data_IF_182526731805
#
_entry.id   IF_182526731805
#
_cell.length_a   1.000
_cell.length_b   1.000
_cell.length_c   1.000
_cell.angle_alpha   90.00
_cell.angle_beta   90.00
_cell.angle_gamma   90.00
#
_symmetry.space_group_name_H-M   'P 1'
#
loop_
_entity.id
_entity.type
_entity.pdbx_description
1 polymer ?
#
# COMPACT_ATOMS: atom_id res chain seq x y z
N UNK A 1 -55.93 44.03 8.66
CA UNK A 1 -55.20 43.15 9.02
C UNK A 1 -54.94 41.90 8.52
N UNK A 2 -53.61 41.12 8.62
CA UNK A 2 -53.47 39.55 8.42
C UNK A 2 -54.18 39.26 7.75
N UNK A 3 -53.53 38.19 6.89
CA UNK A 3 -52.10 37.68 6.31
C UNK A 3 -51.90 36.94 5.43
N UNK A 4 -51.58 37.66 4.01
CA UNK A 4 -51.37 36.37 2.98
C UNK A 4 -50.44 35.88 2.67
N UNK A 5 -49.90 34.39 3.43
CA UNK A 5 -48.82 34.03 3.20
C UNK A 5 -48.94 32.23 3.27
N UNK A 6 -49.14 31.54 1.97
CA UNK A 6 -49.67 29.99 2.07
C UNK A 6 -48.49 29.26 2.32
N UNK A 7 -48.77 28.42 2.93
CA UNK A 7 -47.61 27.40 3.37
C UNK A 7 -47.22 26.20 2.03
N UNK A 8 -46.26 27.55 1.32
CA UNK A 8 -45.51 26.24 0.45
C UNK A 8 -44.20 25.85 0.64
N UNK A 9 -44.25 24.92 1.77
CA UNK A 9 -42.70 24.52 2.23
C UNK A 9 -43.43 23.09 2.69
N UNK A 10 -42.97 21.94 1.75
CA UNK A 10 -43.88 21.01 2.58
C UNK A 10 -44.10 19.47 1.67
N UNK A 11 -43.53 19.30 0.29
CA UNK A 11 -43.46 18.40 -0.47
C UNK A 11 -42.43 18.06 -1.48
N UNK A 12 -41.62 18.71 -1.68
CA UNK A 12 -40.10 19.04 -2.74
C UNK A 12 -39.01 18.56 -1.56
N UNK A 13 -39.42 19.20 -0.79
CA UNK A 13 -37.80 19.16 0.37
C UNK A 13 -38.43 17.63 1.10
N UNK A 14 -39.22 17.49 1.28
CA UNK A 14 -39.51 16.01 2.19
C UNK A 14 -39.27 15.22 1.35
N UNK A 15 -39.59 15.21 -0.28
CA UNK A 15 -38.95 13.93 -1.14
C UNK A 15 -37.54 14.09 -1.10
N UNK A 16 -36.67 15.04 -1.17
CA UNK A 16 -35.45 15.16 -0.98
C UNK A 16 -34.58 14.37 -0.01
N UNK A 17 -35.23 14.96 1.28
CA UNK A 17 -34.64 14.23 2.44
C UNK A 17 -35.03 12.78 2.50
N UNK A 18 -36.49 12.42 2.24
CA UNK A 18 -36.39 10.73 2.05
C UNK A 18 -35.79 10.36 1.24
N UNK A 19 -35.41 10.84 -0.07
CA UNK A 19 -34.37 10.50 -1.13
C UNK A 19 -33.08 9.94 -0.07
N UNK A 20 -32.54 11.70 0.48
CA UNK A 20 -31.27 10.98 1.14
C UNK A 20 -31.41 10.12 2.25
N UNK A 21 -32.41 9.77 2.95
CA UNK A 21 -32.36 9.17 4.13
C UNK A 21 -32.44 7.53 3.70
N UNK A 22 -33.50 7.35 2.43
CA UNK A 22 -33.59 5.98 2.06
C UNK A 22 -32.78 5.04 1.29
N UNK A 23 -31.85 6.20 0.61
CA UNK A 23 -31.01 5.55 0.07
C UNK A 23 -29.54 5.34 0.61
N UNK A 24 -29.49 4.54 1.55
CA UNK A 24 -28.60 3.61 1.84
C UNK A 24 -28.19 2.77 0.36
N UNK A 25 -26.99 3.35 -0.24
CA UNK A 25 -26.54 2.88 -1.37
C UNK A 25 -26.05 1.43 -0.96
N UNK A 26 -26.79 0.27 -1.21
CA UNK A 26 -26.18 -0.99 -1.37
C UNK A 26 -24.71 -1.09 -1.11
N UNK A 27 -24.40 -2.01 -0.42
CA UNK A 27 -22.81 -2.01 -0.40
C UNK A 27 -22.37 -2.27 -2.12
N UNK A 28 -21.75 -1.56 -2.66
CA UNK A 28 -21.25 -2.04 -3.74
C UNK A 28 -20.63 -3.43 -3.63
N UNK A 29 -20.93 -4.45 -4.48
CA UNK A 29 -20.49 -5.96 -4.47
C UNK A 29 -19.08 -5.92 -3.88
N UNK A 30 -18.70 -7.09 -3.20
CA UNK A 30 -16.68 -6.69 -2.91
C UNK A 30 -15.74 -6.32 -3.66
N UNK A 31 -15.44 -5.36 -3.76
CA UNK A 31 -14.23 -4.72 -4.27
C UNK A 31 -13.52 -5.79 -4.07
N UNK A 32 -12.64 -6.90 -5.47
CA UNK A 32 -11.26 -7.27 -5.21
C UNK A 32 -10.07 -6.95 -4.17
N UNK A 33 -10.05 -7.77 -3.28
CA UNK A 33 -8.94 -7.34 -2.58
C UNK A 33 -7.48 -6.59 -3.31
N UNK A 34 -7.48 -5.98 -3.79
CA UNK A 34 -6.43 -5.19 -4.56
C UNK A 34 -5.40 -4.01 -3.71
N UNK A 35 -3.84 -4.74 -3.11
CA UNK A 35 -3.25 -4.40 -2.25
C UNK A 35 -2.89 -2.82 -3.26
N UNK A 36 -2.29 -1.40 -2.74
CA UNK A 36 -1.79 -0.19 -3.60
C UNK A 36 -0.98 -0.90 -4.50
N UNK A 37 -0.84 -0.54 -5.64
CA UNK A 37 0.78 -0.86 -6.19
C UNK A 37 2.10 0.16 -5.81
N UNK A 38 2.95 -0.81 -4.39
CA UNK A 38 3.68 0.36 -4.02
C UNK A 38 4.75 0.49 -4.88
N UNK A 39 5.03 -0.07 -5.71
CA UNK A 39 6.07 -0.62 -6.88
C UNK A 39 7.02 1.09 -6.58
N UNK A 40 5.94 2.38 -6.95
CA UNK A 40 7.00 3.64 -6.83
C UNK A 40 6.59 4.42 -5.70
N UNK A 41 5.95 3.60 -4.60
CA UNK A 41 5.77 4.41 -3.21
C UNK A 41 7.42 4.96 -2.82
N UNK A 42 7.00 6.15 -2.13
CA UNK A 42 7.94 6.89 -1.73
C UNK A 42 7.80 7.44 -0.34
N UNK A 43 6.86 6.68 0.40
CA UNK A 43 6.59 6.45 1.65
C UNK A 43 6.07 8.09 2.06
N UNK A 44 5.79 8.58 1.52
CA UNK A 44 5.12 10.21 1.78
C UNK A 44 4.51 10.17 3.67
N UNK A 45 3.55 9.29 3.56
CA UNK A 45 2.75 9.47 4.95
C UNK A 45 1.45 9.84 4.38
N UNK A 46 0.48 10.24 3.50
CA UNK A 46 -0.28 11.22 2.94
C UNK A 46 -1.47 9.77 3.12
N UNK A 47 -1.33 8.86 2.78
CA UNK A 47 -2.33 8.05 2.95
C UNK A 47 -2.72 7.58 4.31
N UNK A 48 -1.64 7.44 5.42
CA UNK A 48 -2.42 6.93 6.69
C UNK A 48 -2.64 8.18 7.19
N UNK A 49 -2.40 9.58 6.86
CA UNK A 49 -2.81 11.03 7.30
C UNK A 49 -4.38 11.07 7.29
N UNK A 50 -4.51 10.54 5.98
CA UNK A 50 -6.20 10.95 5.72
C UNK A 50 -7.19 9.55 5.75
N UNK A 51 -6.43 8.96 6.57
CA UNK A 51 -7.32 7.23 6.82
C UNK A 51 -8.39 7.90 7.73
N UNK A 52 -9.71 7.85 7.60
CA UNK A 52 -10.87 7.86 8.18
C UNK A 52 -10.95 7.44 9.73
N UNK A 53 -10.25 6.01 9.32
CA UNK A 53 -10.49 4.94 10.67
C UNK A 53 -9.48 4.78 11.02
N UNK A 54 -8.19 5.14 10.23
CA UNK A 54 -6.84 4.47 10.97
C UNK A 54 -6.09 3.20 10.44
N UNK A 55 -7.19 2.62 9.59
CA UNK A 55 -6.89 1.99 8.90
C UNK A 55 -5.30 1.59 8.41
N UNK A 56 -4.88 2.34 8.00
CA UNK A 56 -3.17 2.25 7.60
C UNK A 56 -2.01 2.71 8.33
N UNK A 57 -1.36 2.11 8.48
CA UNK A 57 -0.03 1.89 9.37
C UNK A 57 1.26 1.62 8.04
N UNK A 58 1.79 2.98 8.66
CA UNK A 58 3.12 3.21 7.57
C UNK A 58 4.23 2.26 8.37
N UNK A 59 5.04 1.55 8.10
CA UNK A 59 6.16 1.41 9.02
C UNK A 59 7.30 2.39 8.65
N UNK A 60 7.63 3.02 9.60
CA UNK A 60 8.87 4.04 9.79
C UNK A 60 9.88 2.93 10.34
N UNK A 61 11.02 2.29 8.76
CA UNK A 61 12.16 2.28 9.10
C UNK A 61 12.82 3.17 9.79
N UNK A 62 12.77 4.21 9.85
CA UNK A 62 13.39 5.46 10.43
C UNK A 62 12.16 6.89 10.58
N UNK A 63 12.43 7.52 11.82
CA UNK A 63 11.33 8.88 12.44
C UNK A 63 11.32 9.90 11.44
N UNK A 64 12.61 10.04 10.36
CA UNK A 64 12.90 10.96 9.20
C UNK A 64 12.19 10.72 8.34
N UNK A 65 10.87 11.96 7.98
CA UNK A 65 10.59 12.11 6.94
C UNK A 65 11.52 13.10 5.91
N UNK A 66 10.74 13.63 4.67
CA UNK A 66 11.11 14.78 3.87
C UNK A 66 10.80 16.02 4.57
N UNK A 67 12.20 16.65 4.61
CA UNK A 67 11.69 17.96 5.14
C UNK A 67 12.24 18.97 4.12
N UNK A 68 12.11 18.71 3.00
CA UNK A 68 12.29 20.04 2.06
C UNK A 68 13.61 20.45 1.90
N UNK A 69 14.84 20.10 2.24
CA UNK A 69 16.35 20.60 2.70
C UNK A 69 17.35 21.07 1.84
N UNK A 70 16.48 20.40 0.11
CA UNK A 70 17.50 21.30 -1.17
C UNK A 70 18.06 20.61 -1.50
N UNK A 71 18.86 19.66 -0.63
CA UNK A 71 20.09 19.24 -0.71
C UNK A 71 20.37 18.43 -2.19
N UNK A 72 19.41 17.78 -2.46
CA UNK A 72 18.97 16.49 -3.68
C UNK A 72 18.92 17.59 -4.78
N UNK A 73 18.58 18.98 -4.81
CA UNK A 73 18.64 19.95 -5.88
C UNK A 73 20.27 20.59 -6.06
N UNK A 74 20.72 21.15 -5.05
CA UNK A 74 21.96 21.43 -5.01
C UNK A 74 23.11 20.94 -5.86
N UNK A 75 23.17 19.62 -5.42
CA UNK A 75 23.99 18.47 -6.41
C UNK A 75 23.56 17.90 -7.44
N UNK A 76 22.58 17.80 -8.05
CA UNK A 76 21.62 17.69 -9.06
C UNK A 76 22.57 18.33 -11.04
N UNK A 77 23.49 17.69 -11.07
CA UNK A 77 24.31 17.98 -12.45
C UNK A 77 23.18 17.90 -13.68
N UNK A 78 22.03 17.79 -13.24
CA UNK A 78 21.42 18.11 -15.10
C UNK A 78 20.22 19.32 -14.80
N UNK A 79 19.88 19.27 -13.47
CA UNK A 79 18.71 20.12 -12.86
C UNK A 79 17.51 19.90 -12.86
N UNK A 80 17.66 18.18 -13.01
CA UNK A 80 16.09 17.38 -12.81
C UNK A 80 15.38 17.17 -12.07
N UNK A 81 15.65 18.22 -10.53
CA UNK A 81 15.07 17.93 -9.44
C UNK A 81 13.87 19.25 -9.42
N UNK A 82 12.98 19.70 -9.15
CA UNK A 82 12.74 20.67 -8.55
C UNK A 82 11.79 20.64 -6.87
N UNK A 83 11.91 21.44 -6.12
CA UNK A 83 11.74 21.69 -4.64
C UNK A 83 10.13 21.79 -4.43
N UNK A 84 9.06 22.39 -5.87
CA UNK A 84 7.92 22.13 -5.59
C UNK A 84 7.61 21.19 -5.47
N UNK A 85 7.67 19.70 -5.65
CA UNK A 85 6.90 18.27 -5.90
C UNK A 85 8.05 16.99 -5.79
N UNK A 86 9.34 17.33 -5.39
CA UNK A 86 10.11 15.89 -5.50
C UNK A 86 10.13 15.40 -7.14
N UNK A 87 10.12 16.50 -8.16
CA UNK A 87 9.38 15.56 -9.10
C UNK A 87 11.39 15.86 -9.68
N UNK A 88 11.63 14.11 -10.23
CA UNK A 88 12.61 13.60 -11.05
C UNK A 88 11.58 14.40 -12.54
N UNK A 89 12.05 15.15 -13.42
CA UNK A 89 12.54 15.17 -14.93
C UNK A 89 13.44 14.18 -15.44
N UNK A 90 12.36 13.09 -16.04
CA UNK A 90 13.01 11.85 -16.18
C UNK A 90 13.75 12.15 -18.14
N UNK A 91 13.85 12.96 -18.85
CA UNK A 91 14.30 13.54 -19.96
C UNK A 91 15.92 13.87 -19.65
N UNK A 92 16.11 14.54 -18.25
CA UNK A 92 17.07 15.61 -17.65
C UNK A 92 17.69 14.86 -16.69
N UNK A 93 17.26 13.69 -16.17
CA UNK A 93 18.27 12.55 -15.54
C UNK A 93 18.70 11.36 -15.86
N UNK A 94 20.07 11.46 -16.09
CA UNK A 94 20.75 10.48 -15.93
C UNK A 94 21.16 9.31 -15.16
N UNK A 95 20.48 9.09 -14.04
CA UNK A 95 21.02 7.90 -13.30
C UNK A 95 22.03 8.37 -11.90
N UNK A 96 22.81 9.29 -12.36
CA UNK A 96 24.00 9.23 -11.89
C UNK A 96 23.86 8.93 -9.99
N UNK A 97 22.42 9.22 -8.80
CA UNK A 97 22.57 8.87 -8.00
C UNK A 97 23.26 9.76 -6.90
N UNK A 98 23.57 11.10 -6.89
CA UNK A 98 23.89 12.08 -6.34
C UNK A 98 22.82 12.04 -5.21
N UNK A 99 21.74 12.79 -5.62
CA UNK A 99 20.67 12.99 -4.58
C UNK A 99 20.48 11.98 -3.77
N UNK A 100 20.38 10.61 -4.47
CA UNK A 100 20.73 8.90 -3.25
C UNK A 100 21.81 9.50 -2.17
N UNK A 101 22.66 10.34 -2.44
CA UNK A 101 24.09 9.74 -1.74
C UNK A 101 23.98 11.25 -0.79
N UNK A 102 23.44 12.20 -1.22
CA UNK A 102 23.49 13.51 -0.19
C UNK A 102 22.01 13.53 0.45
N UNK A 103 21.11 12.67 0.38
CA UNK A 103 19.98 12.41 1.08
C UNK A 103 19.87 11.61 2.16
N UNK A 104 19.76 12.33 3.33
CA UNK A 104 19.20 11.67 4.77
C UNK A 104 18.58 11.02 5.18
N UNK A 105 17.45 11.10 3.83
CA UNK A 105 16.09 10.33 4.02
C UNK A 105 16.81 8.64 2.87
N UNK A 106 17.58 7.71 3.41
CA UNK A 106 17.38 6.94 2.36
C UNK A 106 16.15 6.22 1.77
N UNK A 107 16.70 5.88 0.41
CA UNK A 107 15.51 4.85 -0.47
C UNK A 107 15.09 3.90 0.12
N UNK A 108 14.11 3.44 1.16
CA UNK A 108 13.76 2.53 1.81
C UNK A 108 13.97 1.24 0.84
N UNK A 109 13.35 1.51 0.05
CA UNK A 109 13.22 -0.05 -0.85
C UNK A 109 14.63 -0.61 -0.76
N UNK A 110 15.97 -0.44 -0.96
CA UNK A 110 16.75 -1.01 -1.24
C UNK A 110 17.37 -1.63 -0.06
N UNK A 111 17.10 -1.06 1.42
CA UNK A 111 17.69 -1.05 2.62
C UNK A 111 16.24 -2.46 3.29
N UNK A 112 15.31 -2.72 3.08
CA UNK A 112 14.64 -3.82 3.32
C UNK A 112 14.80 -4.72 2.93
N UNK A 113 16.23 -5.99 4.13
CA UNK A 113 16.28 -7.17 3.89
C UNK A 113 15.22 -8.14 3.54
N UNK A 114 15.56 -8.38 1.96
CA UNK A 114 14.45 -9.57 0.81
C UNK A 114 14.96 -10.79 1.44
N UNK A 115 13.34 -11.68 2.03
CA UNK A 115 13.88 -12.47 2.40
C UNK A 115 13.92 -13.90 1.28
N UNK A 116 14.85 -14.91 1.53
CA UNK A 116 14.86 -15.85 0.65
C UNK A 116 14.05 -16.89 0.05
N UNK A 117 12.67 -16.66 1.19
CA UNK A 117 11.62 -18.08 1.09
C UNK A 117 10.64 -17.02 1.40
N UNK A 118 9.24 -17.84 0.63
CA UNK A 118 8.28 -16.84 1.36
C UNK A 118 7.93 -16.90 3.17
N UNK A 119 7.25 -15.75 3.38
CA UNK A 119 6.95 -15.33 4.86
C UNK A 119 5.72 -15.75 5.39
N UNK A 120 5.98 -16.78 6.54
CA UNK A 120 4.54 -16.84 7.20
C UNK A 120 4.14 -15.90 8.29
N UNK A 121 2.93 -15.27 8.24
CA UNK A 121 2.76 -14.14 9.22
C UNK A 121 1.81 -15.01 10.14
N UNK A 122 2.71 -14.64 11.35
CA UNK A 122 2.26 -15.44 12.42
C UNK A 122 0.70 -14.43 13.19
N UNK A 123 0.34 -13.25 13.02
CA UNK A 123 -0.79 -12.87 13.38
C UNK A 123 -1.86 -13.58 12.47
N UNK A 124 -1.90 -13.99 11.42
CA UNK A 124 -2.70 -14.90 10.85
C UNK A 124 -2.68 -16.09 10.31
N UNK A 125 -1.73 -16.80 10.84
CA UNK A 125 -1.38 -18.82 10.99
C UNK A 125 -2.19 -19.24 11.97
N UNK A 126 -3.15 -20.03 11.59
CA UNK A 126 -3.98 -20.63 12.66
C UNK A 126 -3.38 -22.17 12.92
N UNK A 127 -1.85 -22.35 12.10
CA UNK A 127 -1.24 -23.80 12.31
C UNK A 127 -1.70 -24.73 11.14
N UNK A 128 -2.72 -24.69 10.24
CA UNK A 128 -3.73 -26.07 9.72
C UNK A 128 -2.72 -26.68 9.60
N UNK A 129 -1.48 -26.59 8.99
CA UNK A 129 -0.71 -27.32 8.55
C UNK A 129 -0.84 -28.01 6.92
N UNK A 130 -1.68 -26.91 6.23
CA UNK A 130 -1.85 -26.99 4.63
C UNK A 130 -1.07 -26.87 3.82
N UNK A 131 0.34 -25.83 4.18
CA UNK A 131 1.15 -25.84 3.63
C UNK A 131 2.56 -26.81 4.05
N UNK A 132 2.36 -27.53 5.04
CA UNK A 132 3.30 -28.69 4.84
C UNK A 132 3.43 -29.46 4.19
N UNK A 133 1.39 -30.15 3.93
CA UNK A 133 1.14 -31.07 3.20
C UNK A 133 1.36 -31.06 1.63
N UNK A 134 1.32 -29.70 0.93
CA UNK A 134 1.37 -29.33 -0.19
C UNK A 134 2.62 -28.74 -0.97
N UNK A 135 3.85 -28.62 -0.10
CA UNK A 135 4.86 -28.27 -0.54
C UNK A 135 5.57 -30.12 -1.25
N UNK A 136 5.82 -29.85 -2.65
CA UNK A 136 6.48 -30.91 -3.49
C UNK A 136 8.04 -31.00 -3.25
N UNK A 137 8.85 -30.18 -1.95
CA UNK A 137 10.19 -30.40 -1.44
C UNK A 137 10.45 -30.87 -0.44
N UNK A 138 9.27 -30.37 0.08
CA UNK A 138 8.99 -31.36 1.89
C UNK A 138 9.95 -30.13 2.14
N UNK A 139 9.77 -29.22 2.28
CA UNK A 139 10.50 -27.54 2.70
C UNK A 139 9.90 -26.82 3.59
N UNK A 140 8.62 -27.13 3.77
CA UNK A 140 8.06 -26.76 5.03
C UNK A 140 7.64 -27.80 6.29
N UNK A 141 7.91 -27.33 7.62
CA UNK A 141 8.02 -28.12 8.83
C UNK A 141 7.46 -27.39 9.94
N UNK A 142 7.14 -27.62 11.17
CA UNK A 142 7.68 -27.71 12.62
C UNK A 142 8.87 -27.28 13.19
N UNK A 143 9.20 -26.04 13.77
CA UNK A 143 10.25 -25.51 14.60
C UNK A 143 9.79 -25.18 15.55
N UNK A 144 10.29 -25.34 16.72
CA UNK A 144 10.13 -24.08 17.57
C UNK A 144 8.43 -23.98 18.44
N UNK A 145 7.93 -25.04 17.61
CA UNK A 145 6.13 -24.96 17.68
C UNK A 145 5.56 -24.12 16.65
N UNK A 146 6.63 -23.46 15.59
CA UNK A 146 5.57 -22.80 14.51
C UNK A 146 6.03 -23.56 13.15
N UNK A 147 4.95 -22.80 12.02
CA UNK A 147 5.35 -23.25 11.01
C UNK A 147 6.88 -22.48 10.62
N UNK A 148 7.35 -23.17 9.57
CA UNK A 148 8.72 -22.59 9.21
C UNK A 148 9.20 -23.05 7.63
N UNK A 149 10.22 -22.43 7.18
CA UNK A 149 10.77 -22.99 5.76
C UNK A 149 11.68 -23.17 5.58
N UNK A 150 12.39 -24.45 5.37
CA UNK A 150 13.92 -24.46 5.65
C UNK A 150 14.42 -23.95 3.63
N UNK A 151 15.00 -23.08 3.76
CA UNK A 151 15.65 -21.98 2.75
C UNK A 151 16.08 -22.92 1.73
N UNK A 152 17.48 -24.13 2.06
CA UNK A 152 18.07 -24.77 0.74
C UNK A 152 17.03 -25.68 0.09
N UNK A 153 15.78 -25.96 0.79
CA UNK A 153 15.13 -26.79 0.30
C UNK A 153 14.16 -26.24 -0.66
N UNK A 154 13.71 -24.69 0.05
CA UNK A 154 12.62 -24.03 -0.71
C UNK A 154 12.91 -23.66 -2.14
N UNK A 155 12.25 -24.25 -3.76
CA UNK A 155 12.46 -24.14 -4.78
C UNK A 155 11.50 -23.06 -5.12
N UNK A 156 10.77 -22.23 -4.75
CA UNK A 156 9.97 -21.06 -4.63
C UNK A 156 8.93 -21.07 -5.88
N UNK A 157 7.97 -22.02 -5.70
CA UNK A 157 7.14 -22.36 -6.75
C UNK A 157 5.34 -21.95 -6.15
N UNK A 158 5.82 -21.11 -4.91
CA UNK A 158 4.66 -20.61 -4.48
C UNK A 158 3.10 -21.46 -3.89
N UNK A 159 3.25 -22.54 -3.95
CA UNK A 159 1.97 -23.22 -3.97
C UNK A 159 1.71 -23.43 -2.85
N UNK A 160 2.45 -22.98 -1.57
CA UNK A 160 2.33 -22.53 -0.41
C UNK A 160 1.63 -21.27 0.40
N UNK A 161 1.70 -20.06 -1.06
CA UNK A 161 1.07 -19.01 -0.91
C UNK A 161 -0.26 -19.49 -1.35
N UNK A 162 -0.50 -19.57 -2.70
CA UNK A 162 -2.05 -19.84 -3.25
C UNK A 162 -2.85 -20.89 -2.77
N UNK A 163 -2.21 -22.19 -1.82
CA UNK A 163 -3.58 -22.38 -0.59
C UNK A 163 -3.45 -22.34 0.57
N UNK A 164 -2.98 -21.12 0.98
CA UNK A 164 -3.38 -21.07 1.87
C UNK A 164 -4.30 -20.40 2.66
N UNK A 165 -5.73 -20.89 2.96
CA UNK A 165 -7.16 -20.90 3.60
C UNK A 165 -7.11 -19.38 4.27
N UNK A 166 -6.29 -19.18 5.04
CA UNK A 166 -5.85 -18.07 6.19
C UNK A 166 -5.38 -16.91 5.58
N UNK A 167 -5.04 -16.82 4.46
CA UNK A 167 -4.07 -15.65 3.25
C UNK A 167 -2.68 -15.34 4.63
N UNK A 168 -2.16 -16.51 5.06
CA UNK A 168 -1.00 -15.91 6.06
C UNK A 168 0.42 -16.78 5.93
N UNK A 169 0.99 -16.51 4.03
CA UNK A 169 1.93 -16.99 4.04
C UNK A 169 2.11 -15.64 2.75
N UNK A 170 2.96 -15.01 2.43
CA UNK A 170 3.14 -13.76 2.11
C UNK A 170 4.62 -14.15 1.07
N UNK A 171 4.45 -13.89 -0.27
CA UNK A 171 5.56 -13.53 -0.94
C UNK A 171 7.08 -12.81 -0.59
N UNK A 172 8.11 -13.01 -0.46
CA UNK A 172 8.96 -12.05 -0.25
C UNK A 172 9.09 -10.61 -1.20
N UNK A 173 8.50 -10.77 -2.14
CA UNK A 173 8.10 -9.24 -2.72
C UNK A 173 6.95 -8.75 -2.12
N UNK A 174 5.97 -9.20 -1.82
CA UNK A 174 4.82 -8.80 -0.97
C UNK A 174 5.18 -8.62 0.66
N UNK A 175 5.71 -9.12 1.22
CA UNK A 175 6.17 -9.05 2.27
C UNK A 175 6.62 -8.02 2.58
N UNK A 176 7.81 -7.36 1.47
CA UNK A 176 8.68 -6.71 1.65
C UNK A 176 7.67 -5.12 0.98
N UNK A 177 6.52 -5.27 0.91
CA UNK A 177 5.15 -4.10 0.45
C UNK A 177 4.85 -4.09 1.51
N UNK A 178 4.32 -5.17 2.05
CA UNK A 178 3.50 -5.19 3.68
C UNK A 178 4.21 -4.08 4.15
N UNK A 179 5.49 -4.26 4.21
CA UNK A 179 6.52 -3.60 5.29
C UNK A 179 6.65 -2.03 4.88
N UNK A 180 5.67 -1.35 4.17
CA UNK A 180 5.85 -0.31 3.59
C UNK A 180 4.40 0.24 3.92
N UNK A 181 3.55 -0.30 3.64
CA UNK A 181 2.20 0.39 3.60
C UNK A 181 1.14 -0.85 4.10
N UNK A 182 1.00 -0.98 5.68
CA UNK A 182 0.02 -2.09 5.89
C UNK A 182 -1.08 -1.61 6.02
N UNK A 183 -2.36 -2.35 5.88
CA UNK A 183 -3.46 -2.04 5.63
C UNK A 183 -4.68 -2.89 6.19
N UNK A 184 -5.25 -2.76 7.35
CA UNK A 184 -6.08 -3.76 8.26
C UNK A 184 -7.19 -3.49 7.57
N UNK A 185 -7.50 -4.49 6.89
CA UNK A 185 -8.87 -4.33 6.22
C UNK A 185 -10.25 -4.71 6.65
N UNK A 186 -10.18 -4.70 8.35
CA UNK A 186 -11.43 -5.01 8.92
C UNK A 186 -11.89 -3.63 9.47
N UNK A 187 -10.50 -2.76 9.33
CA UNK A 187 -11.31 -1.20 9.51
C UNK A 187 -11.16 -0.05 8.61
N UNK A 188 -11.13 -0.81 7.28
CA UNK A 188 -10.74 0.07 5.81
C UNK A 188 -12.17 -0.37 5.26
N UNK A 189 -13.08 1.19 5.56
CA UNK A 189 -13.88 1.43 4.87
C UNK A 189 -14.36 1.37 3.65
N UNK A 190 -12.72 1.66 2.30
CA UNK A 190 -12.85 1.72 0.98
C UNK A 190 -13.44 3.28 1.09
N UNK A 191 -13.05 4.08 1.55
CA UNK A 191 -13.47 5.27 0.94
C UNK A 191 -12.72 6.00 0.17
N UNK A 192 -11.30 5.51 -0.27
CA UNK A 192 -11.02 5.74 -1.45
C UNK A 192 -9.98 6.68 -1.45
N UNK A 193 -10.16 7.81 -0.41
CA UNK A 193 -9.14 9.04 0.24
C UNK A 193 -7.97 8.92 -0.30
N UNK A 194 -7.36 7.86 0.61
CA UNK A 194 -5.62 7.51 0.57
C UNK A 194 -5.19 7.00 -0.72
N UNK A 195 -6.06 6.70 -1.70
CA UNK A 195 -5.81 6.39 -3.63
C UNK A 195 -5.45 8.31 -4.16
N UNK A 196 -6.98 8.84 -3.92
CA UNK A 196 -6.91 10.20 -4.52
C UNK A 196 -6.04 11.35 -4.42
N UNK A 197 -5.47 11.25 -2.67
CA UNK A 197 -4.28 11.79 -2.36
C UNK A 197 -3.06 11.46 -2.94
N UNK A 198 -2.78 10.38 -2.83
CA UNK A 198 -1.05 9.45 -3.56
C UNK A 198 -0.60 10.38 -4.67
N UNK A 199 0.29 11.05 -4.53
CA UNK A 199 0.96 12.15 -5.55
C UNK A 199 1.66 10.70 -6.53
N UNK A 200 1.74 9.33 -6.68
CA UNK A 200 2.33 8.78 -7.37
C UNK A 200 1.05 8.04 -8.63
N UNK A 201 -0.51 8.55 -7.52
CA UNK A 201 -1.35 7.49 -8.80
C UNK A 201 -1.50 8.10 -10.26
N UNK A 202 -1.35 7.48 -11.08
CA UNK A 202 -1.21 7.75 -12.37
C UNK A 202 0.41 7.47 -13.25
N UNK A 203 1.57 6.80 -12.42
CA UNK A 203 2.63 6.20 -12.35
C UNK A 203 2.12 4.95 -13.03
N UNK A 204 1.29 4.79 -14.18
CA UNK A 204 1.28 3.52 -14.71
C UNK A 204 2.79 3.32 -15.55
N UNK A 205 3.67 2.19 -14.69
CA UNK A 205 4.51 1.76 -15.44
C UNK A 205 4.46 1.21 -17.08
N UNK A 206 4.04 2.00 -17.96
CA UNK A 206 5.09 1.12 -18.91
C UNK A 206 6.67 1.43 -18.76
N UNK A 207 6.84 0.15 -17.98
CA UNK A 207 8.01 -0.79 -18.11
C UNK A 207 7.94 -1.96 -19.08
N UNK A 208 8.01 -1.61 -20.39
CA UNK A 208 8.01 -3.06 -21.35
C UNK A 208 9.67 -2.42 -21.91
N UNK A 209 10.37 -2.97 -21.21
CA UNK A 209 11.51 -2.79 -21.12
C UNK A 209 12.36 -3.95 -22.53
N UNK A 210 11.71 -4.40 -23.34
CA UNK A 210 11.92 -5.21 -24.81
C UNK A 210 13.39 -4.48 -25.34
N UNK A 211 13.81 -4.16 -25.15
CA UNK A 211 15.20 -4.23 -26.24
C UNK A 211 16.61 -5.00 -25.27
#
# INVERSE_FOLDING_TARGET
MSTQRDVVLGKGILRIILKHLLQREKPKKGREEKYPDLSNCIVCGLCSKVCPTGAIRLFKFREVICENCGVCIEVCPTDAITLDRFKVDRERCIGCGYCLLVCTIPVIKEEIPRPETPVILEDRCNHCGFCIRSCPEDAIGIKGGRISIEKDRCKMCLTCIHLCPMRAISSPEDYVKSLIVDVDIYSCISCRECEYLCPLKGFKGEWDGDR
#
